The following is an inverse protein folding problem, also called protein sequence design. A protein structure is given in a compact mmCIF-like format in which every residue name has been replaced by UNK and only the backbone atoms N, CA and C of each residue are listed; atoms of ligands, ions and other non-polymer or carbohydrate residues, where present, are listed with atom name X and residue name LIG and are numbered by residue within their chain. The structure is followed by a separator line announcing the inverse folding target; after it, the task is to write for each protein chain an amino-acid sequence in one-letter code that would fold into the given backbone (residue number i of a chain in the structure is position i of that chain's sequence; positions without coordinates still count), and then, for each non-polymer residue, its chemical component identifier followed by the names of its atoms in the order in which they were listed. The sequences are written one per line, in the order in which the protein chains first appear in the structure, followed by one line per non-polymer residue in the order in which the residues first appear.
data_IF_766943426752
#
_entry.id   IF_766943426752
#
_cell.length_a   1.000
_cell.length_b   1.000
_cell.length_c   1.000
_cell.angle_alpha   90.00
_cell.angle_beta   90.00
_cell.angle_gamma   90.00
#
_symmetry.space_group_name_H-M   'P 1'
#
loop_
_entity.id
_entity.type
_entity.pdbx_description
1 polymer ?
#
# COMPACT_ATOMS: atom_id res chain seq x y z
N UNK A 1 -1.11 -15.53 22.77
CA UNK A 1 -1.86 -16.79 22.56
C UNK A 1 -3.18 -16.73 22.00
N UNK A 2 -4.21 -16.34 22.82
CA UNK A 2 -5.41 -16.14 22.54
C UNK A 2 -6.12 -15.70 21.60
N UNK A 3 -5.32 -14.19 21.28
CA UNK A 3 -5.75 -13.43 20.30
C UNK A 3 -5.36 -13.97 19.34
N UNK A 4 -4.20 -14.67 18.68
CA UNK A 4 -3.68 -15.40 18.07
C UNK A 4 -4.34 -16.01 17.12
N UNK A 5 -4.90 -17.13 18.33
CA UNK A 5 -5.50 -18.64 17.96
C UNK A 5 -7.10 -18.35 17.05
N UNK A 6 -7.69 -17.21 17.78
CA UNK A 6 -8.61 -16.34 17.44
C UNK A 6 -8.78 -16.39 15.78
N UNK A 7 -7.44 -15.47 15.52
CA UNK A 7 -6.72 -14.88 13.82
C UNK A 7 -6.93 -16.12 13.48
N UNK A 8 -6.00 -16.81 13.76
CA UNK A 8 -5.72 -18.58 13.10
C UNK A 8 -7.26 -19.04 12.66
N UNK A 9 -8.30 -19.25 13.72
CA UNK A 9 -9.20 -19.65 13.73
C UNK A 9 -10.06 -19.05 12.54
N UNK A 10 -10.18 -17.55 12.03
CA UNK A 10 -10.94 -16.56 11.26
C UNK A 10 -9.97 -17.14 9.87
N UNK A 11 -8.77 -17.84 9.86
CA UNK A 11 -8.40 -18.01 8.32
C UNK A 11 -9.01 -19.23 7.70
N UNK A 12 -9.50 -18.98 6.20
CA UNK A 12 -10.07 -19.82 5.06
C UNK A 12 -8.65 -20.23 4.73
N UNK A 13 -8.82 -21.88 4.63
CA UNK A 13 -7.47 -22.82 4.34
C UNK A 13 -7.09 -21.96 2.31
N UNK A 14 -7.96 -21.37 1.89
CA UNK A 14 -7.41 -20.50 0.34
C UNK A 14 -7.54 -19.12 0.26
N UNK A 15 -7.66 -18.50 1.29
CA UNK A 15 -7.08 -16.75 1.69
C UNK A 15 -6.04 -16.69 0.71
N UNK A 16 -5.97 -15.49 -0.26
CA UNK A 16 -5.03 -15.32 -1.08
C UNK A 16 -4.03 -14.30 -0.04
N UNK A 17 -2.70 -14.20 -0.03
CA UNK A 17 -1.37 -14.27 0.73
C UNK A 17 -1.61 -12.11 1.20
N UNK A 18 -1.68 -11.89 0.56
CA UNK A 18 -1.93 -10.07 0.16
C UNK A 18 -3.60 -9.76 0.15
N UNK A 19 -4.85 -10.48 0.47
CA UNK A 19 -5.84 -10.27 1.49
C UNK A 19 -6.19 -11.12 2.96
N UNK A 20 -4.63 -11.60 3.29
CA UNK A 20 -4.50 -12.10 4.34
C UNK A 20 -3.57 -10.92 5.16
N UNK A 21 -3.12 -10.38 4.56
CA UNK A 21 -1.74 -9.06 4.84
C UNK A 21 -2.51 -7.79 5.53
N UNK A 22 -3.76 -7.60 4.43
CA UNK A 22 -4.41 -6.52 4.54
C UNK A 22 -5.70 -6.53 5.77
N UNK A 23 -5.84 -7.72 5.43
CA UNK A 23 -7.09 -8.39 6.81
C UNK A 23 -6.54 -7.63 7.80
N UNK A 24 -5.33 -8.61 8.15
CA UNK A 24 -4.36 -8.66 9.10
C UNK A 24 -3.98 -6.97 9.59
N UNK A 25 -3.91 -6.07 9.04
CA UNK A 25 -3.10 -5.06 9.09
C UNK A 25 -4.44 -3.93 9.69
N UNK A 26 -5.71 -4.39 8.86
CA UNK A 26 -6.76 -3.32 9.27
C UNK A 26 -7.34 -4.16 10.27
N UNK A 27 -7.29 -5.19 10.80
CA UNK A 27 -7.70 -5.30 12.40
C UNK A 27 -6.99 -4.89 13.63
N UNK A 28 -5.39 -4.71 13.17
CA UNK A 28 -5.08 -4.19 14.19
C UNK A 28 -4.92 -2.98 14.28
N UNK A 29 -5.28 -2.25 13.25
CA UNK A 29 -5.56 -0.88 13.11
C UNK A 29 -6.71 -0.13 13.78
N UNK A 30 -7.73 -1.01 13.53
CA UNK A 30 -8.92 -1.13 14.72
C UNK A 30 -8.59 -1.42 15.84
N UNK A 31 -8.35 -2.63 16.45
CA UNK A 31 -8.29 -3.00 17.71
C UNK A 31 -6.95 -2.15 18.70
N UNK A 32 -6.03 -1.74 18.22
CA UNK A 32 -4.87 -0.87 18.61
C UNK A 32 -5.13 1.01 18.07
N UNK A 33 -5.68 1.16 19.42
CA UNK A 33 -5.41 2.76 19.68
C UNK A 33 -4.22 3.23 19.16
N UNK A 34 -4.17 4.08 18.77
CA UNK A 34 -3.03 5.29 18.46
C UNK A 34 -2.56 6.16 19.23
N UNK A 35 -1.22 6.03 19.63
CA UNK A 35 -1.01 7.13 20.98
C UNK A 35 0.47 7.78 20.77
N UNK A 36 1.07 9.14 20.74
CA UNK A 36 2.07 9.15 20.75
C UNK A 36 2.66 9.45 22.23
N UNK A 37 4.28 7.81 22.05
CA UNK A 37 4.78 7.67 23.23
C UNK A 37 5.94 8.18 23.33
N UNK A 38 6.81 8.60 24.47
CA UNK A 38 7.86 9.20 24.19
C UNK A 38 8.81 8.33 25.18
N UNK A 39 7.91 7.42 26.16
CA UNK A 39 9.17 6.69 26.67
C UNK A 39 9.68 5.68 25.94
N UNK A 40 11.03 5.61 26.10
CA UNK A 40 12.15 4.82 25.58
C UNK A 40 11.53 3.41 25.38
N UNK A 41 12.34 2.36 24.09
CA UNK A 41 11.99 1.18 23.56
C UNK A 41 10.86 1.08 23.21
N UNK A 42 10.27 -0.23 22.85
CA UNK A 42 9.21 -0.77 22.60
C UNK A 42 8.28 -1.77 23.29
N UNK A 43 6.93 -1.56 23.36
CA UNK A 43 6.15 -2.46 24.18
C UNK A 43 5.97 -3.69 23.71
N UNK A 44 6.12 -4.61 24.54
CA UNK A 44 5.96 -6.36 23.94
C UNK A 44 4.23 -6.48 23.26
N UNK A 45 4.44 -7.55 22.29
CA UNK A 45 3.32 -7.80 21.77
C UNK A 45 1.64 -7.88 23.22
N UNK A 46 2.52 -8.82 23.78
CA UNK A 46 1.32 -8.81 24.48
C UNK A 46 0.79 -7.69 25.67
N UNK A 47 1.95 -6.51 26.33
CA UNK A 47 1.39 -5.76 26.29
C UNK A 47 0.45 -4.72 25.45
N UNK A 48 1.00 -4.75 23.79
CA UNK A 48 0.07 -3.60 23.49
C UNK A 48 -1.18 -4.45 23.11
N UNK A 49 -1.46 -5.58 22.75
CA UNK A 49 -2.46 -6.77 23.09
C UNK A 49 -3.61 -6.39 24.33
N UNK A 50 -2.60 -6.37 25.29
CA UNK A 50 -3.46 -6.05 26.62
C UNK A 50 -4.22 -4.53 26.98
N UNK A 51 -3.19 -3.79 26.68
CA UNK A 51 -3.84 -2.09 26.94
C UNK A 51 -4.14 -1.62 25.61
N UNK A 52 -4.46 -2.45 24.46
CA UNK A 52 -5.39 -2.05 22.79
C UNK A 52 -4.77 -0.72 22.47
N UNK A 53 -3.59 -0.39 22.89
CA UNK A 53 -3.28 0.90 22.59
C UNK A 53 -1.44 0.47 22.62
N UNK A 54 -1.13 1.75 21.45
CA UNK A 54 0.42 2.07 21.51
C UNK A 54 0.86 2.97 20.29
N UNK A 55 2.29 3.30 20.05
CA UNK A 55 2.58 4.23 19.43
C UNK A 55 2.87 3.05 18.03
N UNK A 56 3.32 3.51 16.83
CA UNK A 56 3.78 2.88 15.67
C UNK A 56 4.79 1.85 15.62
N UNK A 57 5.77 2.18 17.27
CA UNK A 57 6.51 1.12 17.09
C UNK A 57 6.32 0.13 17.67
N UNK A 58 4.90 -0.29 18.47
CA UNK A 58 4.49 -0.79 19.71
C UNK A 58 3.72 -1.81 18.50
N UNK A 59 2.88 -0.87 17.31
CA UNK A 59 1.97 -1.77 16.36
C UNK A 59 2.61 -2.52 15.73
N UNK A 60 3.69 -1.62 15.24
CA UNK A 60 4.66 -2.55 13.81
C UNK A 60 5.54 -3.56 14.41
N UNK A 61 5.47 -3.78 15.95
CA UNK A 61 6.77 -4.68 16.34
C UNK A 61 5.22 -5.79 16.57
N UNK A 62 4.31 -5.56 17.33
CA UNK A 62 3.52 -6.41 17.13
C UNK A 62 3.17 -7.18 16.31
N UNK A 63 2.33 -6.18 14.93
CA UNK A 63 2.54 -6.80 13.67
C UNK A 63 3.51 -8.15 12.89
N UNK A 64 4.63 -7.64 13.07
CA UNK A 64 6.16 -7.93 12.65
C UNK A 64 6.32 -9.78 13.62
N UNK A 65 5.88 -9.70 15.09
CA UNK A 65 5.52 -10.66 15.70
C UNK A 65 4.40 -11.86 15.25
N UNK A 66 3.32 -11.14 14.85
CA UNK A 66 2.49 -12.35 14.72
C UNK A 66 2.68 -12.81 13.04
N UNK A 67 3.12 -11.85 12.17
CA UNK A 67 3.71 -12.40 10.36
C UNK A 67 4.43 -13.76 11.56
N UNK A 68 5.29 -13.46 11.84
CA UNK A 68 6.51 -14.40 12.20
C UNK A 68 5.83 -15.87 12.94
N UNK A 69 5.12 -15.74 14.14
CA UNK A 69 3.90 -16.99 13.98
C UNK A 69 3.12 -17.23 13.66
N UNK A 70 2.72 -16.70 12.17
CA UNK A 70 2.06 -17.44 10.96
C UNK A 70 3.10 -17.58 9.74
N UNK A 71 4.43 -18.23 10.36
CA UNK A 71 5.18 -18.49 9.56
C UNK A 71 5.75 -17.41 8.33
N UNK A 72 5.35 -16.09 8.47
CA UNK A 72 5.43 -15.24 7.61
C UNK A 72 6.83 -15.18 7.93
N UNK A 73 7.96 -14.43 7.14
CA UNK A 73 9.32 -13.87 7.19
C UNK A 73 8.87 -11.98 7.39
N UNK A 74 9.15 -11.91 8.57
CA UNK A 74 8.62 -10.29 8.73
C UNK A 74 9.94 -10.01 9.15
N UNK A 75 10.09 -8.48 8.89
CA UNK A 75 10.84 -6.83 9.55
C UNK A 75 10.55 -6.16 10.01
N UNK A 76 11.12 -5.34 11.04
CA UNK A 76 11.05 -3.90 11.69
C UNK A 76 11.55 -3.32 10.85
N UNK A 77 10.68 -2.13 10.52
CA UNK A 77 11.28 -1.22 9.61
C UNK A 77 11.35 0.06 10.69
N UNK A 78 12.03 1.49 10.45
CA UNK A 78 11.96 2.79 10.98
C UNK A 78 12.53 3.49 10.06
N UNK A 79 11.89 4.88 10.25
CA UNK A 79 12.86 5.56 8.97
C UNK A 79 11.30 7.18 9.22
N UNK A 80 11.46 8.01 8.07
CA UNK A 80 10.01 9.04 8.10
C UNK A 80 9.05 8.73 7.06
N UNK A 81 7.87 9.03 7.73
CA UNK A 81 6.86 9.11 6.99
C UNK A 81 6.65 10.63 6.43
N UNK A 82 6.55 10.63 5.34
CA UNK A 82 6.17 12.25 4.52
C UNK A 82 4.81 11.43 3.78
N UNK A 83 3.86 12.90 4.46
CA UNK A 83 2.80 12.59 3.65
C UNK A 83 2.74 14.63 2.97
N UNK A 84 2.22 14.35 2.25
CA UNK A 84 1.64 15.47 1.07
C UNK A 84 -0.03 15.66 1.10
N UNK A 85 -0.22 17.04 0.74
CA UNK A 85 -1.41 17.13 0.55
C UNK A 85 -1.66 16.77 -0.60
N UNK A 86 -2.66 16.23 -0.85
CA UNK A 86 -2.86 16.28 -2.33
C UNK A 86 -3.92 17.03 -3.46
N UNK A 87 -3.17 17.36 -4.36
CA UNK A 87 -3.55 18.17 -5.22
C UNK A 87 -4.93 18.07 -5.83
N UNK A 88 -5.53 16.89 -5.77
CA UNK A 88 -7.08 17.03 -5.93
C UNK A 88 -7.40 15.91 -4.91
N UNK A 89 -8.04 16.43 -4.42
CA UNK A 89 -9.10 15.52 -3.25
C UNK A 89 -9.78 14.41 -3.66
N UNK A 90 -9.55 13.09 -3.40
CA UNK A 90 -10.69 11.51 -3.79
C UNK A 90 -11.71 11.56 -3.66
N UNK A 91 -11.97 11.36 -5.06
CA UNK A 91 -13.63 11.29 -5.07
C UNK A 91 -13.78 9.84 -3.97
N UNK A 92 -13.41 8.95 -3.88
CA UNK A 92 -14.02 8.25 -2.45
C UNK A 92 -12.51 8.29 -1.60
N UNK A 93 -13.12 7.55 -0.53
CA UNK A 93 -11.63 6.76 0.64
C UNK A 93 -11.27 8.38 1.36
N UNK A 94 -10.48 7.58 2.67
CA UNK A 94 -10.08 8.96 3.69
C UNK A 94 -9.48 9.99 2.74
N UNK A 95 -10.32 11.47 3.64
CA UNK A 95 -9.29 12.36 2.71
C UNK A 95 -8.39 12.42 3.45
N UNK A 96 -7.02 12.94 2.78
CA UNK A 96 -5.45 12.72 2.72
C UNK A 96 -5.22 14.00 3.89
N UNK A 97 -4.06 14.49 4.16
CA UNK A 97 -3.60 15.52 5.52
C UNK A 97 -3.93 16.69 4.58
N UNK A 98 -4.51 17.63 5.51
CA UNK A 98 -4.41 18.93 5.04
C UNK A 98 -3.31 19.87 5.08
N UNK A 99 -1.90 19.38 5.34
CA UNK A 99 -0.75 20.15 5.49
C UNK A 99 0.02 19.20 5.06
N UNK A 100 1.40 19.56 4.70
CA UNK A 100 2.55 18.54 4.22
C UNK A 100 3.22 18.86 5.27
N UNK A 101 3.50 17.28 5.60
CA UNK A 101 4.17 16.68 7.42
C UNK A 101 4.92 16.00 6.76
N UNK A 102 6.37 15.61 7.96
CA UNK A 102 6.85 14.61 8.36
C UNK A 102 6.89 14.14 9.47
N UNK A 103 6.84 12.90 9.80
CA UNK A 103 7.32 12.31 11.42
C UNK A 103 7.91 11.34 11.74
N UNK A 104 8.51 10.80 12.53
CA UNK A 104 9.25 9.84 12.39
C UNK A 104 8.32 8.71 12.64
N UNK A 105 8.56 7.00 11.91
CA UNK A 105 7.71 6.51 11.87
C UNK A 105 8.31 4.85 11.46
N UNK A 106 7.41 3.85 12.14
CA UNK A 106 7.98 2.65 11.80
C UNK A 106 6.81 1.67 11.53
N UNK A 107 7.10 0.80 10.71
CA UNK A 107 5.93 -0.17 10.17
C UNK A 107 6.17 -1.83 10.45
N UNK A 108 5.93 -2.80 9.80
CA UNK A 108 5.99 -4.08 9.96
C UNK A 108 6.67 -3.96 8.49
N UNK A 109 7.42 -4.93 7.59
CA UNK A 109 7.54 -5.53 6.38
C UNK A 109 7.61 -7.35 6.19
N UNK A 110 6.83 -7.57 5.60
CA UNK A 110 6.48 -9.00 5.43
C UNK A 110 7.33 -9.62 3.67
N UNK A 111 8.14 -10.35 4.01
CA UNK A 111 8.39 -11.13 2.82
C UNK A 111 7.86 -12.13 1.71
N UNK A 112 7.14 -11.65 0.50
CA UNK A 112 6.49 -12.30 -0.23
C UNK A 112 7.32 -13.12 -1.30
N UNK A 113 7.29 -14.48 -1.54
CA UNK A 113 8.21 -14.77 -2.46
C UNK A 113 7.93 -13.96 -3.81
N UNK A 114 8.54 -13.84 -4.41
CA UNK A 114 7.98 -12.91 -6.10
C UNK A 114 7.94 -11.74 -6.04
N UNK A 115 7.71 -10.91 -5.03
CA UNK A 115 7.18 -9.85 -4.48
C UNK A 115 8.69 -9.06 -3.75
N UNK A 116 9.34 -9.55 -3.26
CA UNK A 116 9.94 -9.43 -2.25
C UNK A 116 9.37 -8.65 -0.57
N UNK A 117 9.80 -7.79 -0.44
CA UNK A 117 9.97 -7.11 1.38
C UNK A 117 8.33 -6.03 1.05
N UNK A 118 7.32 -6.23 1.00
CA UNK A 118 6.03 -5.64 1.59
C UNK A 118 5.73 -4.96 3.01
N UNK A 119 5.89 -3.50 2.79
CA UNK A 119 5.39 -2.79 3.91
C UNK A 119 4.06 -2.80 4.42
N UNK A 120 3.49 -3.15 5.46
CA UNK A 120 2.77 -2.92 6.06
C UNK A 120 2.45 -1.90 7.43
N UNK A 121 1.62 -0.71 7.43
CA UNK A 121 1.75 0.36 8.33
C UNK A 121 0.09 0.12 9.27
N UNK A 122 0.11 -0.79 9.98
CA UNK A 122 -0.65 -0.82 11.23
C UNK A 122 -1.60 0.41 11.83
N UNK A 123 -0.92 1.48 11.69
CA UNK A 123 -1.15 2.82 12.27
C UNK A 123 -2.32 3.32 11.67
N UNK A 124 -1.82 3.50 9.94
CA UNK A 124 -2.88 3.30 8.88
C UNK A 124 -3.66 2.37 8.76
N UNK A 125 -3.45 1.12 8.87
CA UNK A 125 -3.93 0.13 7.89
C UNK A 125 -3.57 0.06 6.55
N UNK A 126 -2.94 1.02 6.47
CA UNK A 126 -2.66 1.07 4.43
C UNK A 126 -1.32 0.13 4.75
N UNK A 127 -1.01 -0.15 2.86
CA UNK A 127 0.62 -0.73 3.00
C UNK A 127 1.08 0.43 2.70
N UNK A 128 2.51 0.33 3.76
CA UNK A 128 3.81 1.30 3.24
C UNK A 128 3.75 1.61 1.69
N UNK A 129 3.65 3.08 1.62
CA UNK A 129 3.81 3.52 0.18
C UNK A 129 4.79 4.64 0.21
N UNK A 130 4.93 5.22 -0.89
CA UNK A 130 5.53 6.32 -1.39
C UNK A 130 6.51 7.15 -0.11
N UNK A 131 5.79 7.71 0.31
CA UNK A 131 5.91 8.37 1.92
C UNK A 131 6.78 7.57 2.61
N UNK A 132 7.12 6.31 3.08
CA UNK A 132 7.46 5.61 4.28
C UNK A 132 8.63 5.69 3.26
N UNK A 133 9.71 6.04 3.84
CA UNK A 133 11.53 6.44 3.68
C UNK A 133 11.96 5.61 4.76
N UNK A 134 12.33 3.96 4.62
CA UNK A 134 13.08 3.38 5.48
C UNK A 134 14.79 3.52 5.62
N UNK A 135 15.08 3.89 6.76
CA UNK A 135 16.36 3.79 7.14
C UNK A 135 17.02 3.12 7.91
N UNK A 136 16.11 2.08 8.52
CA UNK A 136 16.71 0.70 8.97
C UNK A 136 15.50 -0.27 8.95
N UNK A 137 16.04 -1.54 8.86
CA UNK A 137 15.39 -2.55 8.70
C UNK A 137 16.38 -3.30 9.40
N UNK A 138 15.04 -4.49 10.49
CA UNK A 138 15.94 -5.08 11.03
C UNK A 138 15.22 -5.78 11.92
N UNK A 139 15.61 -7.06 11.97
CA UNK A 139 15.13 -8.01 12.69
C UNK A 139 14.53 -8.20 14.50
N UNK A 140 14.81 -6.85 14.59
CA UNK A 140 14.60 -6.67 16.39
C UNK A 140 14.23 -4.61 16.32
N UNK A 141 13.47 -4.16 17.22
CA UNK A 141 13.36 -2.62 16.88
C UNK A 141 14.28 -2.14 17.99
N UNK A 142 15.21 -2.71 18.52
CA UNK A 142 16.11 -2.31 19.28
C UNK A 142 17.45 -1.85 18.20
N UNK A 143 17.55 -2.86 17.10
CA UNK A 143 18.73 -2.35 16.26
C UNK A 143 18.35 -1.27 15.60
N UNK A 144 16.71 -0.85 15.18
CA UNK A 144 16.59 0.31 14.40
C UNK A 144 16.36 1.33 15.02
N UNK A 145 16.49 1.56 16.44
CA UNK A 145 16.81 2.73 17.35
C UNK A 145 17.57 4.09 15.95
N UNK A 146 17.44 5.39 16.14
CA UNK A 146 18.10 6.03 15.36
C UNK A 146 19.41 6.87 16.02
N UNK A 147 19.34 6.33 17.20
CA UNK A 147 20.55 6.72 18.08
C UNK A 147 19.96 6.05 19.32
N UNK A 148 21.69 5.75 19.63
CA UNK A 148 21.43 4.73 21.16
C UNK A 148 22.53 5.21 22.00
N UNK A 149 22.55 5.69 23.24
CA UNK A 149 23.33 6.18 24.02
C UNK A 149 23.14 6.10 25.53
N UNK A 150 24.40 5.70 26.34
CA UNK A 150 24.02 5.76 27.50
C UNK A 150 24.72 7.14 28.61
N UNK A 151 23.77 7.19 29.29
CA UNK A 151 24.64 8.39 30.37
C UNK A 151 24.68 8.38 32.19
N UNK A 152 24.99 8.20 32.55
CA UNK A 152 24.91 8.64 34.08
C UNK A 152 23.44 8.82 34.62
N UNK A 153 23.19 8.83 36.10
CA UNK A 153 21.87 9.20 36.06
C UNK A 153 21.36 10.64 36.21
N UNK A 154 21.11 11.44 35.10
CA UNK A 154 20.74 12.79 34.92
C UNK A 154 19.75 13.15 34.56
N UNK A 155 18.98 13.99 34.88
CA UNK A 155 18.08 14.79 33.58
C UNK A 155 18.28 14.96 32.14
N UNK A 156 17.57 14.14 31.26
CA UNK A 156 17.73 14.29 30.01
C UNK A 156 16.63 15.31 29.29
N UNK A 157 17.29 16.23 28.59
CA UNK A 157 16.06 16.47 27.84
C UNK A 157 16.28 15.97 26.24
N UNK A 158 14.94 15.81 25.99
CA UNK A 158 15.09 15.31 24.49
C UNK A 158 13.94 16.14 23.27
N UNK A 159 14.66 16.97 22.32
CA UNK A 159 13.80 17.68 21.89
C UNK A 159 14.38 17.40 20.51
N UNK A 160 13.02 17.55 19.35
CA UNK A 160 13.23 16.85 17.87
C UNK A 160 12.40 17.70 17.14
N UNK A 161 12.98 18.46 15.86
CA UNK A 161 12.29 19.18 14.81
C UNK A 161 12.51 18.21 13.55
N UNK A 162 10.99 18.33 12.77
CA UNK A 162 10.82 17.94 11.61
C UNK A 162 10.41 18.98 10.31
N UNK A 163 10.93 19.13 9.41
CA UNK A 163 10.43 19.92 8.31
C UNK A 163 10.81 19.32 6.86
N UNK A 164 9.42 19.15 5.91
CA UNK A 164 9.36 18.68 4.59
C UNK A 164 9.11 20.10 3.95
N UNK A 165 9.38 20.46 2.52
CA UNK A 165 9.77 21.54 1.69
C UNK A 165 9.39 21.09 0.59
N UNK A 166 8.51 21.26 -0.25
CA UNK A 166 8.54 21.18 -1.64
C UNK A 166 9.59 21.81 -2.56
N UNK A 167 10.43 21.13 -2.81
CA UNK A 167 11.76 21.92 -3.80
C UNK A 167 11.31 21.57 -5.46
N UNK A 168 10.20 20.99 -6.01
CA UNK A 168 10.06 20.79 -7.35
C UNK A 168 8.75 19.29 -7.07
N UNK A 169 7.76 19.44 -7.64
CA UNK A 169 7.00 18.53 -8.16
C UNK A 169 6.50 18.85 -9.51
N UNK A 170 6.56 17.95 -9.92
CA UNK A 170 6.06 16.54 -11.32
C UNK A 170 4.68 16.71 -10.95
N UNK A 171 3.70 17.77 -11.25
CA UNK A 171 2.18 17.18 -10.83
C UNK A 171 1.58 15.65 -11.70
N UNK A 172 1.59 15.20 -10.58
CA UNK A 172 0.72 13.86 -11.31
C UNK A 172 -1.02 14.39 -11.94
N UNK A 173 -0.58 14.64 -13.02
CA UNK A 173 -2.01 14.85 -13.49
C UNK A 173 -2.39 13.89 -13.93
N UNK A 174 -3.90 13.88 -13.06
CA UNK A 174 -4.99 12.69 -13.35
C UNK A 174 -5.63 13.88 -14.63
N UNK A 175 -5.59 14.76 -14.84
CA UNK A 175 -6.04 15.50 -16.12
C UNK A 175 -4.97 16.39 -16.63
N UNK A 176 -3.66 15.61 -17.56
CA UNK A 176 -2.73 16.15 -18.08
C UNK A 176 -3.37 16.80 -19.35
N UNK A 177 -4.32 17.26 -19.77
CA UNK A 177 -5.02 18.17 -21.04
C UNK A 177 -6.09 18.79 -20.17
N UNK A 178 -6.12 20.63 -20.88
CA UNK A 178 -6.46 21.04 -21.09
C UNK A 178 -8.13 20.34 -21.24
N UNK A 179 -9.35 21.43 -20.77
CA UNK A 179 -10.60 21.26 -21.20
C UNK A 179 -11.07 20.98 -22.75
N UNK A 180 -10.18 21.95 -23.43
CA UNK A 180 -10.19 21.65 -24.81
C UNK A 180 -9.44 20.03 -25.68
N UNK A 181 -8.64 19.72 -25.25
CA UNK A 181 -7.94 19.03 -25.20
C UNK A 181 -8.37 17.82 -25.34
N UNK A 182 -9.23 17.36 -23.72
CA UNK A 182 -10.36 16.39 -23.35
C UNK A 182 -11.31 16.59 -24.36
N UNK A 183 -11.98 17.57 -24.78
CA UNK A 183 -13.55 17.62 -25.56
C UNK A 183 -12.49 16.81 -27.33
N UNK A 184 -11.64 16.98 -28.28
CA UNK A 184 -10.88 16.62 -28.96
C UNK A 184 -10.75 14.86 -28.33
N UNK A 185 -10.50 14.71 -27.67
CA UNK A 185 -10.24 13.18 -27.54
C UNK A 185 -11.49 12.77 -27.42
N UNK A 186 -12.58 13.19 -26.84
CA UNK A 186 -13.87 12.53 -26.68
C UNK A 186 -14.30 12.73 -28.27
N UNK A 187 -13.90 13.24 -28.66
CA UNK A 187 -14.49 13.40 -30.05
C UNK A 187 -14.19 12.01 -30.97
N UNK A 188 -12.61 12.58 -30.80
CA UNK A 188 -11.78 11.31 -31.68
C UNK A 188 -12.64 10.24 -30.91
N UNK A 189 -12.94 9.66 -29.97
CA UNK A 189 -13.21 8.37 -29.50
C UNK A 189 -14.42 8.18 -30.18
N UNK A 190 -16.03 9.01 -30.17
CA UNK A 190 -16.71 8.81 -30.59
C UNK A 190 -16.71 8.82 -32.30
N UNK A 191 -15.05 9.66 -33.18
CA UNK A 191 -15.01 8.84 -33.89
C UNK A 191 -14.37 7.51 -34.47
N UNK A 192 -13.60 7.31 -33.45
CA UNK A 192 -13.06 5.73 -33.63
C UNK A 192 -14.45 4.61 -33.28
N UNK A 193 -15.50 4.55 -32.40
CA UNK A 193 -16.66 3.89 -32.17
C UNK A 193 -17.43 3.77 -33.18
N UNK A 194 -17.87 4.94 -33.70
CA UNK A 194 -18.26 5.34 -35.03
C UNK A 194 -17.75 4.04 -36.18
N UNK A 195 -16.24 4.58 -36.52
CA UNK A 195 -15.87 3.48 -37.52
C UNK A 195 -16.04 1.85 -37.49
N UNK A 196 -14.86 1.82 -35.96
CA UNK A 196 -15.64 0.09 -35.19
C UNK A 196 -17.15 -0.26 -35.71
N UNK A 197 -18.21 0.62 -35.44
CA UNK A 197 -19.34 0.08 -35.61
C UNK A 197 -19.70 -0.39 -36.87
N UNK A 198 -19.26 0.92 -37.94
CA UNK A 198 -19.25 0.76 -39.13
C UNK A 198 -18.68 -0.39 -39.96
N UNK A 199 -17.29 -0.87 -39.53
CA UNK A 199 -17.18 -1.88 -39.72
C UNK A 199 -16.90 -3.45 -38.71
N UNK A 200 -18.21 -3.49 -38.19
CA UNK A 200 -18.26 -4.45 -36.98
C UNK A 200 -17.25 -5.18 -36.37
N UNK A 201 -17.04 -3.90 -36.21
CA UNK A 201 -15.47 -4.70 -34.70
C UNK A 201 -16.06 -4.67 -33.26
N UNK A 202 -16.23 -5.24 -32.84
CA UNK A 202 -16.56 -4.76 -31.29
C UNK A 202 -15.37 -5.64 -30.06
N UNK A 203 -14.82 -4.11 -29.60
CA UNK A 203 -13.71 -4.62 -28.53
C UNK A 203 -14.38 -5.13 -27.35
N UNK A 204 -13.22 -6.18 -26.90
CA UNK A 204 -13.99 -6.63 -25.73
C UNK A 204 -13.30 -6.61 -24.55
N UNK A 205 -14.33 -6.38 -22.94
CA UNK A 205 -13.06 -6.18 -22.14
C UNK A 205 -12.33 -7.21 -21.47
N UNK A 206 -11.27 -7.26 -20.80
CA UNK A 206 -10.77 -8.36 -20.44
C UNK A 206 -8.95 -8.27 -20.71
N UNK A 207 -8.51 -7.37 -19.76
CA UNK A 207 -7.29 -7.39 -19.30
C UNK A 207 -6.61 -7.15 -20.80
N UNK A 208 -6.57 -7.12 -21.77
CA UNK A 208 -5.78 -7.13 -23.08
C UNK A 208 -6.89 -6.39 -24.10
N UNK A 209 -6.87 -5.52 -25.25
CA UNK A 209 -7.74 -5.35 -26.00
C UNK A 209 -7.68 -6.72 -26.91
N UNK A 210 -9.45 -7.35 -26.81
CA UNK A 210 -9.66 -8.20 -27.92
C UNK A 210 -10.57 -7.55 -29.01
N UNK A 211 -10.12 -8.24 -30.34
CA UNK A 211 -10.80 -7.92 -31.53
C UNK A 211 -11.41 -9.41 -32.27
N UNK A 212 -12.58 -9.67 -31.65
CA UNK A 212 -13.90 -10.48 -32.12
C UNK A 212 -14.41 -10.29 -33.53
N UNK A 213 -15.07 -10.61 -34.43
CA UNK A 213 -15.72 -11.04 -35.68
C UNK A 213 -16.89 -11.29 -35.18
N UNK A 214 -18.08 -10.36 -35.29
CA UNK A 214 -19.38 -10.74 -34.78
C UNK A 214 -19.52 -11.95 -35.91
N UNK A 215 -19.09 -12.57 -37.23
CA UNK A 215 -19.38 -13.76 -37.63
C UNK A 215 -19.10 -14.86 -37.38
N UNK A 216 -17.71 -14.62 -36.61
CA UNK A 216 -17.02 -15.70 -35.67
C UNK A 216 -16.61 -15.75 -34.45
N UNK A 217 -17.56 -15.78 -33.47
CA UNK A 217 -17.37 -15.38 -32.37
C UNK A 217 -16.45 -16.09 -31.14
N UNK A 218 -17.01 -17.31 -31.74
CA UNK A 218 -15.92 -19.00 -31.24
C UNK A 218 -14.83 -19.60 -32.19
N UNK A 219 -14.35 -18.83 -32.51
CA UNK A 219 -13.02 -19.09 -33.51
C UNK A 219 -12.19 -19.11 -32.53
N UNK A 220 -11.37 -20.17 -32.96
CA UNK A 220 -9.92 -20.40 -31.86
C UNK A 220 -9.09 -19.33 -31.91
N UNK A 221 -8.95 -18.80 -33.41
CA UNK A 221 -7.96 -17.68 -33.26
C UNK A 221 -8.46 -16.52 -32.40
N UNK A 222 -9.78 -16.57 -31.88
CA UNK A 222 -10.29 -15.03 -31.19
C UNK A 222 -9.43 -15.56 -29.46
N UNK A 223 -10.21 -16.69 -29.86
CA UNK A 223 -10.06 -17.08 -27.65
C UNK A 223 -9.10 -17.90 -27.71
N UNK A 224 -8.23 -19.03 -28.35
CA UNK A 224 -6.97 -19.73 -27.74
C UNK A 224 -5.76 -18.82 -28.73
N UNK A 225 -5.56 -19.03 -29.85
CA UNK A 225 -3.89 -18.18 -30.12
C UNK A 225 -3.76 -17.16 -29.97
N UNK A 226 -2.99 -16.94 -29.17
CA UNK A 226 -2.14 -15.84 -28.97
C UNK A 226 -2.07 -14.83 -30.57
N UNK A 227 -1.36 -15.79 -31.09
CA UNK A 227 -0.79 -14.64 -32.01
C UNK A 227 -1.71 -15.68 -33.74
N UNK A 228 -2.59 -14.84 -34.53
CA UNK A 228 -2.58 -15.60 -35.69
C UNK A 228 -2.85 -14.38 -36.92
N UNK A 229 -3.01 -15.16 -38.18
CA UNK A 229 -2.37 -14.05 -39.33
C UNK A 229 -3.76 -12.70 -39.28
N UNK A 230 -4.61 -13.70 -39.19
CA UNK A 230 -5.94 -12.16 -39.04
C UNK A 230 -5.89 -11.11 -37.28
N UNK A 231 -5.13 -11.20 -37.08
CA UNK A 231 -5.01 -10.67 -35.78
C UNK A 231 -4.36 -9.45 -36.12
N UNK A 232 -2.96 -10.61 -37.09
CA UNK A 232 -1.89 -9.34 -37.31
C UNK A 232 -2.25 -8.26 -38.37
N UNK A 233 -3.40 -8.59 -39.23
CA UNK A 233 -4.02 -8.10 -40.26
C UNK A 233 -4.87 -7.03 -40.07
N UNK A 234 -5.15 -6.83 -38.48
CA UNK A 234 -6.26 -5.96 -37.66
C UNK A 234 -5.42 -5.21 -36.91
N UNK A 235 -3.87 -5.33 -36.40
CA UNK A 235 -3.21 -5.12 -35.69
C UNK A 235 -2.26 -3.92 -36.41
#
# INVERSE_FOLDING_TARGET
AAWLDGFRASMTGREKTVDLLVRLNHQLQREIAYLVRMEPGVQTPQQTLERACGSCRDTGWLLVQILRQLGIAARFASGYLIQLVADVKPLDGPAGTDRDFTDLHAWAEAYIPGAGWIGLDPTSGLLAGEGHLPLACTADPGNAAPVIGYTDVCEVGFEFAMSVTRVHEDPRVTRPYTEAQWDAIDRLGEEVDAALAAHDVRLTQGGEPTFVSIDDMDGPEWNYTALSPKKRELA
#
